data_IF_388784705406
#
_entry.id   IF_388784705406
#
_cell.length_a   1.000
_cell.length_b   1.000
_cell.length_c   1.000
_cell.angle_alpha   90.00
_cell.angle_beta   90.00
_cell.angle_gamma   90.00
#
_symmetry.space_group_name_H-M   'P 1'
#
loop_
_entity.id
_entity.type
_entity.pdbx_description
1 polymer ?
#
# COMPACT_ATOMS: atom_id res chain seq x y z
N UNK A 1 -15.31 -22.67 0.22
CA UNK A 1 -15.83 -21.13 0.76
C UNK A 1 -14.35 -20.47 0.50
N UNK A 2 -14.20 -19.52 -0.28
CA UNK A 2 -13.15 -18.72 -0.38
C UNK A 2 -12.59 -17.83 0.97
N UNK A 3 -12.17 -18.09 1.96
CA UNK A 3 -11.78 -17.41 2.67
C UNK A 3 -11.27 -15.64 2.73
N UNK A 4 -12.47 -15.03 2.51
CA UNK A 4 -11.74 -13.92 2.51
C UNK A 4 -11.05 -12.63 3.38
N UNK A 5 -10.14 -12.75 3.43
CA UNK A 5 -9.66 -12.01 4.40
C UNK A 5 -9.53 -10.62 4.24
N UNK A 6 -10.13 -9.95 5.16
CA UNK A 6 -10.51 -8.56 5.42
C UNK A 6 -9.22 -7.68 6.01
N UNK A 7 -8.69 -7.17 5.04
CA UNK A 7 -7.31 -6.29 5.09
C UNK A 7 -7.64 -5.06 5.55
N UNK A 8 -8.67 -4.74 5.80
CA UNK A 8 -9.26 -3.24 5.94
C UNK A 8 -9.89 -2.53 5.22
N UNK A 9 -10.08 -1.25 5.26
CA UNK A 9 -10.04 -0.05 3.98
C UNK A 9 -8.63 -0.07 3.34
N UNK A 10 -8.55 -0.21 2.15
CA UNK A 10 -7.76 -0.33 0.90
C UNK A 10 -7.00 1.20 1.29
N UNK A 11 -7.76 2.47 1.81
CA UNK A 11 -6.63 3.13 1.74
C UNK A 11 -5.57 3.19 3.32
N UNK A 12 -6.24 2.43 4.03
CA UNK A 12 -5.52 1.82 5.62
C UNK A 12 -4.35 0.96 4.70
N UNK A 13 -4.69 0.21 4.40
CA UNK A 13 -3.77 -0.83 3.73
C UNK A 13 -2.04 0.20 2.90
N UNK A 14 -2.87 0.59 2.07
CA UNK A 14 -1.85 2.11 1.01
C UNK A 14 -0.87 2.32 2.37
N UNK A 15 -1.98 2.93 3.10
CA UNK A 15 -1.05 3.74 4.29
C UNK A 15 0.16 3.07 4.88
N UNK A 16 0.05 1.53 5.15
CA UNK A 16 0.44 0.75 6.05
C UNK A 16 1.74 0.19 5.22
N UNK A 17 1.35 -0.22 3.69
CA UNK A 17 2.35 -0.14 2.88
C UNK A 17 3.65 0.68 2.50
N UNK A 18 3.12 1.92 2.03
CA UNK A 18 3.71 3.08 2.57
C UNK A 18 4.87 3.64 3.25
N UNK A 19 3.99 3.16 4.34
CA UNK A 19 5.19 3.22 5.84
C UNK A 19 5.84 1.84 6.17
N UNK A 20 6.34 1.14 4.76
CA UNK A 20 6.86 0.03 5.13
C UNK A 20 6.08 -1.14 6.16
N UNK A 21 5.24 -1.03 7.17
CA UNK A 21 4.40 -1.71 8.25
C UNK A 21 4.20 -3.26 7.58
N UNK A 22 3.59 -3.14 6.37
CA UNK A 22 2.96 -4.53 5.91
C UNK A 22 4.55 -5.52 5.71
N UNK A 23 5.70 -4.84 5.19
CA UNK A 23 6.83 -4.88 4.98
C UNK A 23 7.45 -5.88 6.23
N UNK A 24 7.46 -4.94 7.15
CA UNK A 24 8.04 -5.66 8.91
C UNK A 24 7.01 -6.52 9.40
N UNK A 25 5.94 -6.61 9.11
CA UNK A 25 5.15 -7.34 9.48
C UNK A 25 5.28 -8.50 8.99
N UNK A 26 5.59 -8.59 7.87
CA UNK A 26 5.73 -9.91 7.26
C UNK A 26 6.97 -10.68 7.35
N UNK A 27 7.96 -9.20 7.68
CA UNK A 27 9.28 -10.18 8.09
C UNK A 27 9.23 -11.19 9.57
N UNK A 28 8.65 -10.27 10.37
CA UNK A 28 8.47 -10.43 11.85
C UNK A 28 8.00 -11.70 11.93
N UNK A 29 7.02 -12.06 11.17
CA UNK A 29 6.17 -13.30 11.28
C UNK A 29 6.77 -14.42 10.18
N UNK A 30 7.76 -14.14 9.65
CA UNK A 30 8.00 -15.02 8.87
C UNK A 30 9.07 -15.42 9.82
N UNK A 31 10.19 -14.95 10.88
CA UNK A 31 11.20 -14.81 11.53
C UNK A 31 10.71 -16.07 12.76
N UNK A 32 9.55 -15.41 13.09
CA UNK A 32 9.29 -16.04 14.38
C UNK A 32 8.54 -17.81 13.58
N UNK A 33 7.54 -17.72 12.57
CA UNK A 33 8.03 -19.47 11.99
C UNK A 33 8.94 -20.29 11.69
N UNK A 34 10.14 -19.09 11.75
CA UNK A 34 11.59 -20.20 11.18
C UNK A 34 11.98 -20.54 12.56
N UNK A 35 11.83 -19.90 13.76
CA UNK A 35 12.62 -19.93 14.80
C UNK A 35 11.79 -21.12 15.72
N UNK A 36 10.23 -20.92 15.39
CA UNK A 36 9.06 -21.77 16.13
C UNK A 36 8.69 -22.93 15.55
N UNK A 37 8.82 -22.94 13.98
CA UNK A 37 7.65 -24.16 13.86
C UNK A 37 6.38 -23.83 13.33
N UNK A 38 6.27 -23.07 14.04
CA UNK A 38 4.91 -22.60 13.94
C UNK A 38 4.22 -22.63 12.11
N UNK A 39 2.62 -22.73 12.32
CA UNK A 39 1.94 -22.77 10.99
C UNK A 39 2.05 -21.35 10.23
N UNK A 40 2.27 -21.01 9.02
CA UNK A 40 2.19 -20.10 7.96
C UNK A 40 0.96 -18.96 8.33
N UNK A 41 0.04 -19.23 8.81
CA UNK A 41 -0.88 -18.57 8.68
C UNK A 41 -1.29 -18.11 7.39
N UNK A 42 -1.74 -16.22 7.56
CA UNK A 42 -1.77 -15.60 6.22
C UNK A 42 -0.96 -15.35 5.84
N UNK A 43 0.70 -15.74 5.92
CA UNK A 43 1.84 -14.87 5.61
C UNK A 43 2.08 -15.39 4.42
N UNK A 44 1.79 -16.48 3.65
CA UNK A 44 1.58 -16.56 2.24
C UNK A 44 0.82 -15.65 1.25
N UNK A 45 -0.08 -15.16 2.01
CA UNK A 45 -0.79 -14.30 1.46
C UNK A 45 -0.88 -12.67 1.09
N UNK A 46 -0.53 -12.55 2.41
CA UNK A 46 0.01 -11.22 2.59
C UNK A 46 1.78 -11.03 1.87
N UNK A 47 2.25 -11.74 1.75
CA UNK A 47 3.88 -12.10 0.98
C UNK A 47 3.09 -11.91 -0.63
N UNK A 48 2.53 -12.80 -1.35
CA UNK A 48 1.65 -12.51 -2.31
C UNK A 48 0.72 -10.71 -2.76
N UNK A 49 0.37 -10.63 -1.55
CA UNK A 49 -0.35 -8.95 -1.67
C UNK A 49 0.84 -7.70 -1.77
N UNK A 50 1.80 -8.35 -0.91
CA UNK A 50 3.25 -7.18 -1.04
C UNK A 50 3.89 -7.43 -2.23
N UNK A 51 3.95 -8.63 -2.69
CA UNK A 51 4.73 -8.78 -4.39
C UNK A 51 4.32 -8.07 -5.69
N UNK A 52 2.53 -8.31 -4.97
CA UNK A 52 1.98 -7.73 -6.60
C UNK A 52 1.59 -5.86 -5.92
N UNK A 53 1.65 -5.67 -4.88
CA UNK A 53 1.97 -4.04 -4.63
C UNK A 53 3.18 -3.44 -5.08
N UNK A 54 4.35 -4.39 -4.78
CA UNK A 54 6.07 -4.17 -5.12
C UNK A 54 5.70 -3.80 -6.41
N UNK A 55 5.35 -4.38 -7.55
CA UNK A 55 5.31 -4.54 -9.23
C UNK A 55 4.55 -3.15 -9.16
N UNK A 56 3.57 -2.88 -8.56
CA UNK A 56 2.95 -1.08 -9.27
C UNK A 56 3.94 0.19 -8.56
N UNK A 57 4.17 0.02 -7.73
CA UNK A 57 5.10 0.79 -6.50
C UNK A 57 6.91 0.89 -7.64
N UNK A 58 7.16 -0.15 -7.65
CA UNK A 58 8.51 -0.12 -8.66
C UNK A 58 8.60 0.50 -9.69
N UNK A 59 7.49 0.80 -10.54
CA UNK A 59 7.15 0.73 -11.59
C UNK A 59 6.51 2.43 -11.51
N UNK A 60 6.15 3.07 -10.62
CA UNK A 60 5.97 4.13 -10.46
C UNK A 60 7.20 5.29 -10.04
N UNK A 61 7.25 7.01 -10.41
CA UNK A 61 7.78 7.27 -10.32
C UNK A 61 8.06 7.82 -8.97
N UNK A 62 9.24 8.32 -8.28
CA UNK A 62 9.38 8.67 -7.45
C UNK A 62 8.77 10.28 -6.69
N UNK A 63 8.40 10.97 -7.38
CA UNK A 63 7.31 12.28 -7.40
C UNK A 63 5.53 11.50 -7.57
N UNK A 64 5.25 10.78 -8.02
CA UNK A 64 3.82 9.99 -7.40
C UNK A 64 4.17 9.85 -6.45
N UNK A 65 5.05 8.92 -6.02
CA UNK A 65 5.04 7.73 -4.47
C UNK A 65 4.99 9.15 -3.20
N UNK A 66 5.69 10.29 -3.69
CA UNK A 66 5.93 11.08 -2.51
C UNK A 66 4.50 11.83 -2.87
N UNK A 67 3.91 12.31 -3.85
CA UNK A 67 2.57 12.56 -3.70
C UNK A 67 1.90 11.78 -2.94
N UNK A 68 1.61 10.03 -3.61
CA UNK A 68 0.71 9.24 -2.63
C UNK A 68 1.42 9.00 -1.20
N UNK A 69 2.74 9.56 -0.70
CA UNK A 69 3.23 9.96 0.73
C UNK A 69 2.24 11.29 1.27
N UNK A 70 1.86 12.37 0.79
CA UNK A 70 1.41 13.92 1.28
C UNK A 70 0.04 12.94 1.51
N UNK A 71 -0.61 12.44 0.64
CA UNK A 71 -2.13 12.40 0.20
C UNK A 71 -2.61 11.00 1.44
N UNK A 72 -2.23 10.23 1.19
CA UNK A 72 -2.23 8.95 2.01
C UNK A 72 -1.58 8.51 3.35
N UNK A 73 -0.23 9.13 3.74
CA UNK A 73 0.47 9.13 4.91
C UNK A 73 0.34 10.00 5.47
N UNK A 74 0.54 11.03 5.26
CA UNK A 74 -0.12 12.15 6.02
C UNK A 74 -1.27 12.82 5.64
N UNK A 75 -2.11 11.84 5.01
CA UNK A 75 -3.83 12.62 5.17
C UNK A 75 -3.92 14.49 4.76
N UNK A 76 -2.86 14.84 4.02
CA UNK A 76 -3.66 16.12 3.23
C UNK A 76 -4.38 16.73 2.61
N UNK A 77 -4.97 16.97 2.07
CA UNK A 77 -6.19 17.20 1.43
C UNK A 77 -5.58 17.39 0.03
N UNK A 78 -6.40 17.17 -1.35
CA UNK A 78 -6.03 18.05 -2.25
C UNK A 78 -5.65 19.63 -2.45
N UNK A 79 -6.21 20.64 -2.29
CA UNK A 79 -5.78 21.75 -1.82
C UNK A 79 -4.42 21.89 -1.34
N UNK A 80 -4.29 21.60 0.14
CA UNK A 80 -3.26 21.27 0.90
C UNK A 80 -2.21 20.99 -0.29
N UNK A 81 -2.46 19.81 -0.53
CA UNK A 81 -1.22 19.42 -2.11
C UNK A 81 -0.64 20.01 -2.30
N UNK A 82 -2.00 20.81 -3.17
CA UNK A 82 -1.47 21.94 -4.33
C UNK A 82 -0.79 22.74 -3.62
N UNK A 83 -1.35 23.18 -2.62
CA UNK A 83 -0.22 24.68 -2.03
C UNK A 83 1.20 24.20 -2.10
N UNK A 84 1.31 22.96 -1.22
CA UNK A 84 2.67 22.52 -0.80
C UNK A 84 3.91 21.94 -1.36
N UNK A 85 3.25 22.02 -2.96
CA UNK A 85 3.78 21.17 -3.92
C UNK A 85 3.62 21.96 -5.01
N UNK A 86 3.30 22.95 -5.42
CA UNK A 86 3.40 24.15 -6.47
C UNK A 86 1.90 22.95 -7.57
N UNK A 87 1.42 21.92 -7.40
CA UNK A 87 0.88 21.51 -8.53
C UNK A 87 -0.66 21.74 -8.98
N UNK A 88 -1.25 21.41 -9.91
CA UNK A 88 -2.76 21.64 -9.93
C UNK A 88 -3.59 20.91 -9.12
N UNK A 89 -4.76 21.15 -8.51
CA UNK A 89 -5.81 19.77 -7.71
C UNK A 89 -5.49 18.61 -9.14
N UNK A 90 -5.69 19.09 -10.18
CA UNK A 90 -6.03 18.09 -11.83
C UNK A 90 -4.75 16.78 -11.78
N UNK A 91 -3.69 17.69 -11.88
CA UNK A 91 -2.25 16.86 -11.64
C UNK A 91 -2.26 15.71 -10.48
N UNK A 92 -2.44 16.37 -9.47
CA UNK A 92 -2.62 15.67 -8.28
C UNK A 92 -3.41 14.20 -8.17
N UNK A 93 -4.82 14.74 -8.57
CA UNK A 93 -5.55 13.71 -8.63
C UNK A 93 -5.16 12.60 -9.50
N UNK A 94 -4.67 13.11 -10.81
CA UNK A 94 -4.64 11.97 -12.04
C UNK A 94 -3.45 10.97 -11.57
N UNK A 95 -2.34 11.64 -11.25
CA UNK A 95 -1.23 10.71 -10.72
C UNK A 95 -1.49 9.66 -9.43
N UNK A 96 -2.04 9.90 -8.34
CA UNK A 96 -2.54 9.70 -7.29
C UNK A 96 -3.46 8.43 -7.60
N UNK A 97 -4.62 9.43 -8.03
CA UNK A 97 -6.15 8.23 -9.15
C UNK A 97 -5.57 6.53 -9.36
N UNK A 98 -4.70 6.73 -10.41
CA UNK A 98 -4.34 5.80 -11.09
C UNK A 98 -3.74 4.32 -10.43
N UNK A 99 -2.47 4.89 -9.31
CA UNK A 99 -2.13 4.09 -8.54
C UNK A 99 -2.97 3.49 -7.23
N UNK A 100 -3.58 4.25 -7.12
CA UNK A 100 -4.46 3.90 -5.90
C UNK A 100 -5.42 2.94 -6.55
N UNK A 101 -6.18 3.17 -7.68
CA UNK A 101 -7.29 2.37 -8.52
C UNK A 101 -6.71 0.94 -8.37
N UNK A 102 -5.59 0.65 -9.31
CA UNK A 102 -4.99 -0.22 -9.24
C UNK A 102 -4.41 -0.80 -7.80
N UNK A 103 -3.85 -0.30 -6.38
CA UNK A 103 -3.88 -1.35 -5.39
C UNK A 103 -5.44 -1.53 -4.98
N UNK A 104 -6.50 -0.47 -4.91
CA UNK A 104 -7.35 -0.87 -4.47
C UNK A 104 -8.10 -2.70 -5.33
N UNK A 105 -7.64 -2.43 -6.89
CA UNK A 105 -7.73 -3.43 -7.53
C UNK A 105 -7.44 -4.63 -7.03
N UNK A 106 -5.84 -4.46 -6.56
CA UNK A 106 -5.06 -5.85 -5.74
C UNK A 106 -5.69 -6.07 -4.43
N UNK A 107 -5.75 -5.37 -3.86
CA UNK A 107 -6.53 -5.31 -2.70
C UNK A 107 -7.73 -6.17 -2.32
N UNK A 108 -8.57 -5.97 -3.54
CA UNK A 108 -10.05 -6.34 -3.08
C UNK A 108 -9.91 -7.89 -3.92
N UNK A 109 -8.83 -8.39 -4.67
CA UNK A 109 -9.04 -9.78 -5.13
C UNK A 109 -7.80 -10.52 -4.18
N UNK A 110 -7.05 -10.08 -3.47
CA UNK A 110 -6.03 -10.61 -2.01
C UNK A 110 -6.98 -10.69 -1.13
#
# INVERSE_FOLDING_TARGET
>A
MAVRYYWGKPNDVIKWYLRGILHLSAASKQTYIEKTGAEPGNLPRLLKLLEALDEIFDNTDTDTIALLCLRYVELLSIPDTAELTGLTNSQISKRTGKIMKKAKEIIAKA
#
